data_IF_127427707213
#
_entry.id   IF_127427707213
#
_cell.length_a   1.000
_cell.length_b   1.000
_cell.length_c   1.000
_cell.angle_alpha   90.00
_cell.angle_beta   90.00
_cell.angle_gamma   90.00
#
_symmetry.space_group_name_H-M   'P 1'
#
loop_
_entity.id
_entity.type
_entity.pdbx_description
1 polymer ?
#
# COMPACT_ATOMS: atom_id res chain seq x y z
N UNK A 1 -14.04 -51.39 -2.84
CA UNK A 1 -13.75 -51.65 -4.25
C UNK A 1 -14.06 -50.08 -4.50
N UNK A 2 -15.78 -49.64 -4.44
CA UNK A 2 -15.91 -48.48 -4.71
C UNK A 2 -15.17 -46.85 -4.06
N UNK A 3 -14.63 -47.75 -2.71
CA UNK A 3 -13.53 -46.55 -1.96
C UNK A 3 -12.48 -46.29 -2.80
N UNK A 4 -11.62 -47.12 -3.02
CA UNK A 4 -10.68 -47.18 -3.82
C UNK A 4 -10.30 -46.66 -4.77
N UNK A 5 -11.66 -46.78 -5.29
CA UNK A 5 -11.88 -45.53 -6.66
C UNK A 5 -11.98 -44.32 -6.70
N UNK A 6 -12.75 -44.38 -5.52
CA UNK A 6 -12.65 -42.80 -5.08
C UNK A 6 -11.32 -42.14 -4.23
N UNK A 7 -10.28 -43.19 -3.69
CA UNK A 7 -9.12 -42.57 -3.41
C UNK A 7 -7.69 -42.57 -4.92
N UNK A 8 -8.19 -43.18 -5.84
CA UNK A 8 -7.46 -42.59 -7.09
C UNK A 8 -8.23 -41.42 -7.46
N UNK A 9 -8.90 -41.24 -7.60
CA UNK A 9 -10.09 -39.75 -8.05
C UNK A 9 -9.77 -38.50 -7.53
N UNK A 10 -8.96 -38.69 -6.26
CA UNK A 10 -7.97 -37.74 -5.39
C UNK A 10 -6.57 -37.42 -6.17
N UNK A 11 -6.99 -37.46 -7.68
CA UNK A 11 -5.49 -37.14 -8.25
C UNK A 11 -5.28 -35.85 -8.13
N UNK A 12 -4.37 -35.55 -7.74
CA UNK A 12 -3.64 -34.10 -6.92
C UNK A 12 -3.78 -33.42 -8.48
N UNK A 13 -4.63 -32.39 -8.05
CA UNK A 13 -4.66 -31.47 -9.66
C UNK A 13 -3.04 -30.62 -9.42
N UNK A 14 -2.33 -31.54 -10.31
CA UNK A 14 -1.32 -31.26 -10.43
C UNK A 14 -1.38 -29.71 -11.49
N UNK A 15 -1.07 -28.55 -10.56
CA UNK A 15 -0.75 -27.23 -10.85
C UNK A 15 0.42 -27.23 -12.12
N UNK A 16 0.08 -27.11 -13.42
CA UNK A 16 1.38 -27.21 -14.00
C UNK A 16 1.82 -26.01 -14.70
N UNK A 17 3.23 -25.94 -14.11
CA UNK A 17 3.75 -24.42 -14.27
C UNK A 17 4.53 -24.91 -15.90
N UNK A 18 3.18 -23.82 -16.60
CA UNK A 18 4.26 -23.96 -18.27
C UNK A 18 5.22 -22.95 -18.32
N UNK A 19 5.12 -21.95 -17.96
CA UNK A 19 5.70 -20.77 -18.18
C UNK A 19 6.97 -20.20 -17.06
N UNK A 20 8.53 -20.20 -17.53
CA UNK A 20 9.34 -19.66 -16.73
C UNK A 20 9.72 -18.03 -17.02
N UNK A 21 9.46 -17.46 -15.68
CA UNK A 21 10.28 -15.94 -15.41
C UNK A 21 11.87 -16.47 -15.32
N UNK A 22 12.20 -15.34 -15.39
CA UNK A 22 14.02 -15.29 -14.94
C UNK A 22 13.71 -13.97 -14.43
N UNK A 23 14.36 -13.86 -13.19
CA UNK A 23 14.02 -12.18 -12.30
C UNK A 23 16.39 -12.17 -11.86
N UNK A 24 16.51 -11.28 -12.45
CA UNK A 24 18.06 -11.14 -12.10
C UNK A 24 17.95 -10.44 -10.57
N UNK A 25 18.60 -10.47 -9.74
CA UNK A 25 18.54 -9.95 -8.32
C UNK A 25 20.22 -9.34 -7.80
N UNK A 26 20.08 -8.36 -6.81
CA UNK A 26 21.23 -8.11 -6.19
C UNK A 26 21.10 -9.49 -5.06
N UNK A 27 22.66 -9.80 -4.57
CA UNK A 27 22.56 -10.46 -3.32
C UNK A 27 22.24 -9.84 -1.95
N UNK A 28 21.86 -8.58 -1.92
CA UNK A 28 21.18 -8.31 -0.71
C UNK A 28 19.49 -8.30 -0.83
N UNK A 29 19.12 -8.40 -2.02
CA UNK A 29 17.83 -8.82 -2.85
C UNK A 29 17.19 -10.11 -2.72
N UNK A 30 18.02 -11.28 -2.93
CA UNK A 30 17.92 -12.48 -2.74
C UNK A 30 17.95 -12.97 -1.57
N UNK A 31 18.91 -12.46 -0.86
CA UNK A 31 18.68 -12.45 1.05
C UNK A 31 17.45 -11.75 1.77
N UNK A 32 16.97 -10.91 1.62
CA UNK A 32 15.32 -10.36 1.70
C UNK A 32 14.29 -11.14 1.65
N UNK A 33 14.54 -11.78 0.06
CA UNK A 33 13.12 -12.56 -0.71
C UNK A 33 13.35 -13.79 0.20
N UNK A 34 14.70 -14.57 0.53
CA UNK A 34 14.87 -15.83 0.95
C UNK A 34 14.53 -15.83 2.42
N UNK A 35 14.36 -14.53 3.09
CA UNK A 35 14.29 -14.89 4.86
C UNK A 35 12.77 -14.34 4.51
N UNK A 36 12.02 -13.73 3.79
CA UNK A 36 10.44 -13.70 3.79
C UNK A 36 9.67 -15.03 3.85
N UNK A 37 10.51 -15.63 2.37
CA UNK A 37 10.23 -17.00 2.16
C UNK A 37 10.02 -18.02 3.14
N UNK A 38 11.17 -18.05 3.98
CA UNK A 38 11.21 -18.82 4.91
C UNK A 38 10.53 -18.69 5.98
N UNK A 39 10.00 -17.29 6.39
CA UNK A 39 8.75 -16.65 7.15
C UNK A 39 7.30 -17.24 6.81
N UNK A 40 7.35 -17.23 5.58
CA UNK A 40 6.12 -17.95 4.81
C UNK A 40 5.92 -19.27 5.30
N UNK A 41 7.19 -20.33 5.55
CA UNK A 41 7.32 -21.24 5.09
C UNK A 41 7.02 -21.80 3.36
N UNK A 42 7.55 -21.18 2.75
CA UNK A 42 7.36 -21.27 1.32
C UNK A 42 8.43 -20.88 0.53
N UNK A 43 8.62 -21.78 -0.61
CA UNK A 43 9.75 -21.91 -1.20
C UNK A 43 9.70 -20.15 -2.39
N UNK A 44 11.10 -19.95 -2.82
CA UNK A 44 11.18 -18.63 -3.17
C UNK A 44 10.22 -18.30 -4.27
N UNK A 45 10.33 -19.21 -5.46
CA UNK A 45 9.27 -19.21 -6.62
C UNK A 45 7.89 -18.83 -5.89
N UNK A 46 7.19 -19.39 -5.28
CA UNK A 46 6.03 -19.48 -4.90
C UNK A 46 5.64 -18.32 -4.04
N UNK A 47 6.39 -17.67 -3.07
CA UNK A 47 6.81 -16.00 -2.70
C UNK A 47 6.48 -15.10 -3.56
N UNK A 48 7.65 -15.31 -4.89
CA UNK A 48 8.00 -14.22 -5.43
C UNK A 48 6.18 -14.23 -6.40
N UNK A 49 5.91 -15.52 -6.82
CA UNK A 49 4.58 -15.64 -7.50
C UNK A 49 3.38 -14.88 -6.53
N UNK A 50 3.24 -15.01 -5.28
CA UNK A 50 1.84 -14.89 -4.81
C UNK A 50 2.09 -13.39 -4.30
N UNK A 51 3.71 -12.90 -3.89
CA UNK A 51 3.43 -11.22 -3.90
C UNK A 51 3.33 -10.59 -5.09
N UNK A 52 4.03 -11.11 -5.98
CA UNK A 52 3.67 -10.37 -7.33
C UNK A 52 1.74 -10.27 -7.98
N UNK A 53 1.15 -11.36 -7.18
CA UNK A 53 -0.24 -11.46 -7.64
C UNK A 53 -0.82 -10.96 -6.84
N UNK A 54 -0.61 -11.02 -5.27
CA UNK A 54 -1.36 -10.27 -3.83
C UNK A 54 -1.50 -8.77 -4.26
N UNK A 55 -0.05 -8.43 -4.81
CA UNK A 55 0.32 -6.65 -4.75
C UNK A 55 -0.54 -6.36 -6.09
N UNK A 56 -1.94 -5.69 -5.80
CA UNK A 56 -2.36 -4.73 -6.63
C UNK A 56 -1.35 -3.50 -6.90
N UNK A 57 -0.95 -3.34 -8.21
CA UNK A 57 -0.09 -1.56 -8.00
C UNK A 57 -1.22 -0.84 -8.47
N UNK A 58 -1.28 -0.14 -7.51
CA UNK A 58 -2.51 1.23 -7.59
C UNK A 58 -1.36 2.48 -8.05
N UNK A 59 -1.75 2.74 -8.97
CA UNK A 59 -1.43 3.87 -9.32
C UNK A 59 -2.58 5.08 -8.92
N UNK A 60 -1.57 5.57 -7.93
CA UNK A 60 -2.93 6.70 -7.63
C UNK A 60 -2.23 8.44 -8.38
N UNK A 61 -3.10 8.55 -9.63
CA UNK A 61 -2.65 9.60 -10.29
C UNK A 61 -2.69 11.24 -9.47
N UNK A 62 -3.94 10.91 -8.50
CA UNK A 62 -4.38 12.17 -8.05
C UNK A 62 -3.47 12.58 -6.23
N UNK A 63 -2.47 11.84 -6.18
CA UNK A 63 -1.73 12.33 -5.14
C UNK A 63 -0.85 13.79 -5.10
N UNK A 64 -0.90 13.81 -6.52
CA UNK A 64 -0.26 15.44 -6.81
C UNK A 64 -0.71 16.53 -6.35
N UNK A 65 -2.11 16.33 -6.88
CA UNK A 65 -2.70 17.12 -6.73
C UNK A 65 -3.65 18.03 -5.05
N UNK A 66 -3.70 16.54 -4.35
CA UNK A 66 -3.28 16.68 -2.79
C UNK A 66 -2.82 17.29 -2.65
N UNK A 67 -1.60 16.89 -2.71
CA UNK A 67 -0.22 17.57 -2.05
C UNK A 67 -0.13 19.09 -2.51
N UNK A 68 -0.89 19.50 -3.71
CA UNK A 68 -1.13 20.86 -3.93
C UNK A 68 -2.06 21.42 -3.21
N UNK A 69 -2.76 20.93 -2.95
CA UNK A 69 -4.20 21.87 -1.75
C UNK A 69 -3.63 21.78 -0.71
N UNK A 70 -3.14 20.46 -0.26
CA UNK A 70 -2.40 21.03 0.67
C UNK A 70 -1.34 21.80 1.76
N UNK A 71 0.11 22.03 0.25
CA UNK A 71 0.62 23.24 0.84
C UNK A 71 -0.33 24.87 0.51
N UNK A 72 -1.44 24.77 -0.02
CA UNK A 72 -2.10 26.03 -0.49
C UNK A 72 -2.79 26.14 0.87
N UNK A 73 -3.65 25.23 1.28
CA UNK A 73 -3.91 25.10 2.98
C UNK A 73 -2.77 25.30 3.93
N UNK A 74 -2.01 24.94 3.96
CA UNK A 74 -0.72 25.59 4.99
C UNK A 74 -0.53 26.92 4.81
N UNK A 75 -0.15 27.26 3.11
CA UNK A 75 0.30 28.68 3.06
C UNK A 75 -1.06 29.78 3.91
N UNK A 76 -1.97 29.57 3.60
CA UNK A 76 -3.36 30.26 4.07
C UNK A 76 -2.94 30.01 5.28
N UNK A 77 -3.17 29.15 5.96
CA UNK A 77 -2.86 29.48 7.40
C UNK A 77 -1.69 30.08 7.85
N UNK A 78 -0.30 30.04 7.80
CA UNK A 78 0.56 30.73 7.89
C UNK A 78 0.36 32.45 7.59
N UNK A 79 -0.17 32.39 6.83
CA UNK A 79 -0.57 34.47 6.19
C UNK A 79 -1.80 34.16 7.70
N UNK A 80 -2.34 33.65 7.75
CA UNK A 80 -3.73 34.13 8.93
C UNK A 80 -2.84 34.04 10.25
N UNK A 81 -2.08 33.53 10.99
CA UNK A 81 -1.21 33.12 11.79
C UNK A 81 0.11 34.36 11.76
N UNK A 82 0.27 34.85 10.75
CA UNK A 82 0.97 36.59 10.70
C UNK A 82 0.45 37.54 10.77
N UNK A 83 -0.79 37.38 10.55
CA UNK A 83 -1.80 38.68 10.42
C UNK A 83 -2.05 38.72 11.69
N UNK A 84 -2.29 37.29 12.82
CA UNK A 84 -2.36 37.63 13.99
C UNK A 84 -1.34 38.47 14.75
N UNK A 85 -0.16 37.72 14.17
CA UNK A 85 1.08 38.17 14.95
C UNK A 85 1.43 39.52 14.99
N UNK A 86 0.34 40.23 13.61
CA UNK A 86 0.90 41.78 13.67
C UNK A 86 0.09 42.53 14.46
N UNK A 87 -1.39 41.52 15.24
CA UNK A 87 -2.00 42.61 15.95
C UNK A 87 -3.30 43.06 14.71
N UNK A 88 -3.42 42.90 13.72
CA UNK A 88 -4.25 42.90 12.92
C UNK A 88 -5.51 42.21 13.12
N UNK A 89 -5.45 40.62 13.43
CA UNK A 89 -6.41 40.12 13.70
C UNK A 89 -6.43 39.75 15.39
N UNK A 90 -7.72 39.73 15.89
CA UNK A 90 -7.14 39.56 17.84
C UNK A 90 -7.64 38.11 18.03
N UNK A 91 -8.11 37.53 16.66
CA UNK A 91 -8.37 35.97 17.16
C UNK A 91 -8.76 35.13 16.18
N UNK A 92 -8.42 33.83 15.53
CA UNK A 92 -8.81 33.23 14.49
C UNK A 92 -8.97 32.31 14.24
N UNK A 93 -10.40 31.60 14.00
CA UNK A 93 -10.95 30.39 13.92
C UNK A 93 -10.47 29.45 13.00
N UNK A 94 -9.51 28.16 13.84
CA UNK A 94 -8.97 27.42 13.38
C UNK A 94 -9.25 26.26 12.96
N UNK A 95 -10.97 26.11 13.61
CA UNK A 95 -11.68 25.04 13.09
C UNK A 95 -12.09 24.32 11.86
N UNK A 96 -11.90 25.34 11.19
CA UNK A 96 -12.16 24.88 9.40
C UNK A 96 -11.24 24.37 8.92
N UNK A 97 -10.00 24.70 8.81
CA UNK A 97 -8.65 24.31 8.46
C UNK A 97 -8.56 22.78 9.09
N UNK A 98 -8.96 22.90 10.64
CA UNK A 98 -8.39 21.48 11.22
C UNK A 98 -9.50 20.27 10.24
N UNK A 99 -10.53 20.72 10.52
CA UNK A 99 -11.31 19.97 9.08
C UNK A 99 -10.69 19.21 7.93
N UNK A 100 -10.43 20.18 7.36
CA UNK A 100 -9.77 20.28 5.78
C UNK A 100 -8.75 18.76 6.37
N UNK A 101 -7.71 19.27 6.77
CA UNK A 101 -6.59 18.70 7.20
C UNK A 101 -7.04 17.33 7.18
N UNK A 102 -8.47 17.11 8.64
CA UNK A 102 -8.85 15.89 9.52
C UNK A 102 -8.77 14.80 8.30
N UNK A 103 -9.76 15.48 7.00
CA UNK A 103 -10.44 14.96 6.05
C UNK A 103 -9.35 14.43 4.95
N UNK A 104 -8.34 15.44 4.24
CA UNK A 104 -7.45 14.59 3.81
C UNK A 104 -6.67 13.67 4.63
N UNK A 105 -6.12 13.76 5.94
CA UNK A 105 -5.83 12.96 6.24
C UNK A 105 -6.38 11.04 6.48
N UNK A 106 -7.77 11.40 6.71
CA UNK A 106 -8.68 10.17 6.86
C UNK A 106 -8.85 9.64 5.10
N UNK A 107 -8.62 10.50 4.16
CA UNK A 107 -8.45 9.98 2.92
C UNK A 107 -7.34 9.21 2.66
N UNK A 108 -5.87 9.50 2.79
CA UNK A 108 -4.68 9.10 2.83
C UNK A 108 -4.81 7.98 3.68
N UNK A 109 -5.28 7.93 4.39
CA UNK A 109 -5.43 6.40 5.41
C UNK A 109 -6.21 5.83 5.08
N UNK A 110 -7.33 5.79 4.05
CA UNK A 110 -8.26 4.88 3.39
C UNK A 110 -7.52 3.88 2.49
N UNK A 111 -6.50 5.01 1.50
CA UNK A 111 -5.19 4.63 0.32
C UNK A 111 -4.65 3.74 0.66
N UNK A 112 -3.88 4.18 1.94
CA UNK A 112 -2.67 3.56 2.60
C UNK A 112 -3.11 2.02 3.53
N UNK A 113 -4.68 1.99 4.53
CA UNK A 113 -4.85 0.96 4.81
C UNK A 113 -5.11 -0.20 4.12
N UNK A 114 -5.80 0.02 2.76
CA UNK A 114 -6.06 -1.25 2.00
C UNK A 114 -4.58 -1.91 1.66
N UNK A 115 -3.74 -1.68 2.17
CA UNK A 115 -2.39 -2.26 1.84
C UNK A 115 -1.94 -3.34 3.03
N UNK A 116 -2.35 -3.43 3.99
CA UNK A 116 -2.20 -4.13 4.75
C UNK A 116 -3.28 -5.00 5.42
N UNK A 117 -3.39 -6.15 4.36
CA UNK A 117 -4.31 -7.34 4.58
C UNK A 117 -3.10 -8.36 3.63
#
# INVERSE_FOLDING_TARGET
MLLAFFYEKKEMMVIKKERFIGLRVTETEYNQIERKAKKGKMNISQYVCLQALERDIKIYDGLKEHTRQLARLGGNFNQALILVHQGKLNTIDIMPIKKEIHAIWLLLNKCASVSRV
#
